data_IF_578634837269
#
_entry.id   IF_578634837269
#
_cell.length_a   1.000
_cell.length_b   1.000
_cell.length_c   1.000
_cell.angle_alpha   90.00
_cell.angle_beta   90.00
_cell.angle_gamma   90.00
#
_symmetry.space_group_name_H-M   'P 1'
#
loop_
_entity.id
_entity.type
_entity.pdbx_description
1 polymer ?
#
# COMPACT_ATOMS: atom_id res chain seq x y z
N UNK A 1 -4.02 -22.42 3.63
CA UNK A 1 -3.58 -21.41 2.51
C UNK A 1 -2.16 -20.94 2.81
N UNK A 2 -1.90 -20.75 1.76
CA UNK A 2 -0.63 -20.72 1.33
C UNK A 2 0.73 -20.85 2.02
N UNK A 3 1.61 -21.48 1.07
CA UNK A 3 2.59 -21.22 1.27
C UNK A 3 3.50 -20.25 0.85
N UNK A 4 4.06 -19.38 2.09
CA UNK A 4 4.79 -18.63 1.58
C UNK A 4 5.71 -17.91 0.40
N UNK A 5 5.24 -16.89 -0.22
CA UNK A 5 6.12 -16.87 -1.62
C UNK A 5 7.36 -16.24 -1.19
N UNK A 6 8.55 -16.23 -1.95
CA UNK A 6 10.01 -15.43 -1.61
C UNK A 6 9.98 -14.56 -2.92
N UNK A 7 9.91 -13.41 -2.13
CA UNK A 7 9.71 -12.33 -3.25
C UNK A 7 11.12 -11.33 -2.68
N UNK A 8 12.23 -11.29 -3.64
CA UNK A 8 13.43 -10.42 -2.98
C UNK A 8 13.86 -9.96 -1.23
N UNK A 9 13.92 -11.06 -1.30
CA UNK A 9 14.20 -11.16 0.18
C UNK A 9 12.87 -10.97 1.00
N UNK A 10 11.98 -10.67 0.95
CA UNK A 10 10.69 -10.97 1.65
C UNK A 10 9.58 -12.28 1.60
N UNK A 11 9.03 -12.32 2.31
CA UNK A 11 8.40 -13.55 2.40
C UNK A 11 7.02 -12.80 2.71
N UNK A 12 6.41 -13.62 1.57
CA UNK A 12 4.99 -13.03 1.46
C UNK A 12 3.96 -14.33 1.21
N UNK A 13 2.79 -13.54 2.13
CA UNK A 13 1.30 -14.93 2.54
C UNK A 13 0.12 -14.20 2.15
N UNK A 14 -0.52 -14.60 1.12
CA UNK A 14 -1.72 -13.61 0.52
C UNK A 14 -2.62 -14.73 1.12
N UNK A 15 -4.06 -13.85 1.44
CA UNK A 15 -5.03 -14.92 2.51
C UNK A 15 -4.55 -15.23 3.57
N UNK A 16 -3.93 -14.18 4.29
CA UNK A 16 -3.26 -14.83 6.15
C UNK A 16 -2.86 -13.92 6.66
N UNK A 17 -2.99 -13.86 7.73
CA UNK A 17 -3.07 -12.41 8.61
C UNK A 17 -1.85 -13.11 9.52
N UNK A 18 -0.64 -12.10 9.82
CA UNK A 18 0.10 -12.40 10.78
C UNK A 18 -0.20 -12.24 11.75
N UNK A 19 0.49 -13.02 13.74
CA UNK A 19 -0.28 -12.76 14.31
C UNK A 19 0.18 -11.19 14.99
N UNK A 20 1.35 -10.77 14.45
CA UNK A 20 1.95 -9.76 14.67
C UNK A 20 2.05 -8.59 13.95
N UNK A 21 2.09 -7.37 13.89
CA UNK A 21 2.47 -6.70 12.47
C UNK A 21 3.11 -5.21 12.97
N UNK A 22 3.87 -4.25 11.79
CA UNK A 22 4.46 -3.33 12.30
C UNK A 22 3.68 -2.32 11.65
N UNK A 23 3.31 -2.64 10.57
CA UNK A 23 2.87 -1.69 9.56
C UNK A 23 1.68 -2.47 8.98
N UNK A 24 0.88 -0.84 7.98
CA UNK A 24 0.09 -1.81 7.20
C UNK A 24 0.54 -0.77 5.53
N UNK A 25 0.04 -1.08 4.28
CA UNK A 25 0.17 -0.72 3.30
C UNK A 25 -1.15 -1.06 2.49
N UNK A 26 -1.66 0.64 2.27
CA UNK A 26 -2.94 0.25 1.09
C UNK A 26 -2.42 0.44 -0.29
N UNK A 27 -2.86 -0.58 -0.59
CA UNK A 27 -2.87 -0.38 -2.22
C UNK A 27 -4.19 0.02 -2.33
N UNK A 28 -4.55 1.52 -3.02
CA UNK A 28 -5.20 2.66 -3.32
C UNK A 28 -5.38 2.59 -4.52
N UNK A 29 -7.06 2.72 -4.79
CA UNK A 29 -7.61 2.97 -6.36
C UNK A 29 -8.70 4.23 -6.20
N UNK A 30 -8.81 4.99 -7.05
CA UNK A 30 -9.97 5.82 -7.89
C UNK A 30 -10.37 5.02 -9.06
N UNK A 31 -11.45 4.74 -8.88
CA UNK A 31 -11.96 3.30 -9.99
C UNK A 31 -10.88 2.11 -9.82
N UNK A 32 -10.62 2.25 -10.91
CA UNK A 32 -9.34 1.08 -11.98
C UNK A 32 -8.01 1.72 -11.67
N UNK A 33 -7.73 3.10 -11.34
CA UNK A 33 -6.55 3.80 -11.21
C UNK A 33 -6.05 4.03 -9.90
N UNK A 34 -4.50 3.28 -9.78
CA UNK A 34 -3.70 3.74 -8.14
C UNK A 34 -3.54 4.89 -8.15
N UNK A 35 -3.99 5.38 -6.79
CA UNK A 35 -3.48 6.38 -6.37
C UNK A 35 -2.08 6.26 -5.45
N UNK A 36 -1.03 7.16 -5.62
CA UNK A 36 0.16 7.44 -4.69
C UNK A 36 0.17 8.50 -4.62
N UNK A 37 1.32 8.23 -3.22
CA UNK A 37 2.01 9.73 -2.79
C UNK A 37 3.22 9.89 -2.74
N UNK A 38 3.77 10.98 -3.02
CA UNK A 38 4.83 11.44 -3.42
C UNK A 38 5.65 12.26 -1.90
N UNK A 39 6.25 11.12 -1.49
CA UNK A 39 7.64 11.52 0.33
C UNK A 39 8.07 12.94 -0.15
N UNK A 40 8.00 13.36 1.10
CA UNK A 40 9.03 14.45 0.59
C UNK A 40 10.33 14.32 0.35
N UNK A 41 11.24 13.22 0.81
CA UNK A 41 12.69 12.62 1.34
C UNK A 41 12.33 11.38 -0.13
N UNK A 42 11.37 11.06 -0.36
CA UNK A 42 11.68 9.60 -1.61
C UNK A 42 11.07 9.92 -2.82
N UNK A 43 10.17 8.94 -3.32
CA UNK A 43 9.59 8.99 -4.29
C UNK A 43 7.85 8.89 -4.52
N UNK A 44 7.66 7.96 -5.47
CA UNK A 44 5.79 8.05 -5.00
C UNK A 44 5.77 6.46 -4.48
N UNK A 45 5.11 6.62 -4.36
CA UNK A 45 4.32 5.12 -2.95
C UNK A 45 3.06 4.95 -2.35
N UNK A 46 2.26 3.93 -2.35
CA UNK A 46 0.91 3.88 -1.37
C UNK A 46 1.17 4.52 -0.44
N UNK A 47 0.10 5.01 0.09
CA UNK A 47 -0.43 5.36 1.07
C UNK A 47 0.03 3.70 2.82
N UNK A 48 1.00 4.42 3.49
CA UNK A 48 0.85 3.02 4.69
C UNK A 48 1.84 3.72 5.50
N UNK A 49 2.30 3.26 7.04
CA UNK A 49 2.85 3.28 8.26
C UNK A 49 2.66 2.47 9.43
N UNK A 50 3.73 3.04 9.88
CA UNK A 50 3.07 1.95 11.31
C UNK A 50 2.00 1.95 12.13
N UNK A 51 1.64 1.16 12.65
CA UNK A 51 0.05 0.79 13.73
C UNK A 51 1.06 1.73 14.67
N UNK A 52 -0.25 2.35 15.21
CA UNK A 52 -0.39 2.85 16.42
C UNK A 52 -0.55 1.80 17.95
N UNK A 53 -0.36 2.22 19.20
CA UNK A 53 -1.19 1.25 19.97
C UNK A 53 -2.66 1.51 19.80
N UNK A 54 -3.19 0.20 19.80
CA UNK A 54 -4.61 0.24 20.20
C UNK A 54 -5.40 -0.17 19.01
N UNK A 55 -4.59 0.31 17.73
CA UNK A 55 -5.23 0.73 16.66
C UNK A 55 -5.95 -0.80 15.92
N UNK A 56 -6.72 -1.20 14.85
CA UNK A 56 -7.02 -1.65 14.36
C UNK A 56 -6.60 -2.04 12.84
N UNK A 57 -6.44 -3.30 12.29
CA UNK A 57 -5.88 -3.11 11.12
C UNK A 57 -6.70 -1.74 10.24
N UNK A 58 -7.73 -1.57 10.11
CA UNK A 58 -8.87 -0.78 9.16
C UNK A 58 -8.53 0.36 9.54
N UNK A 59 -8.23 0.68 11.43
CA UNK A 59 -7.94 2.35 11.85
C UNK A 59 -6.94 2.29 11.59
N UNK A 60 -5.75 1.60 11.21
CA UNK A 60 -4.94 2.31 10.79
C UNK A 60 -4.91 2.48 9.28
N UNK A 61 -5.10 1.78 8.41
CA UNK A 61 -5.27 2.38 7.47
C UNK A 61 -5.81 3.20 6.80
N UNK A 62 -7.14 3.84 7.45
CA UNK A 62 -8.14 4.97 6.91
C UNK A 62 -7.24 5.74 8.06
N UNK A 63 -6.41 5.74 9.08
CA UNK A 63 -5.86 6.90 9.61
C UNK A 63 -4.48 7.27 8.47
N UNK A 64 -4.10 6.79 7.83
CA UNK A 64 -2.46 6.71 7.08
C UNK A 64 -3.02 7.23 5.70
N UNK A 65 -3.95 6.26 5.27
CA UNK A 65 -4.95 7.05 4.17
C UNK A 65 -5.00 8.56 4.11
N UNK A 66 -5.79 9.08 5.17
CA UNK A 66 -6.38 10.61 5.70
C UNK A 66 -5.03 11.32 5.30
N UNK A 67 -3.86 11.30 6.46
CA UNK A 67 -2.70 11.83 6.73
C UNK A 67 -2.21 11.80 5.33
N UNK A 68 -1.88 10.86 5.20
CA UNK A 68 -0.84 10.98 3.71
C UNK A 68 -1.11 11.29 2.28
N UNK A 69 -2.70 10.90 2.13
CA UNK A 69 -3.41 11.35 0.82
C UNK A 69 -4.52 12.02 0.80
N UNK A 70 -5.04 12.15 2.04
CA UNK A 70 -6.03 13.14 2.18
C UNK A 70 -7.46 12.59 1.67
N UNK A 71 -7.10 10.95 1.81
CA UNK A 71 -8.16 10.15 1.30
C UNK A 71 -8.95 9.27 2.24
N UNK A 72 -10.75 9.70 2.03
CA UNK A 72 -11.68 9.04 2.99
C UNK A 72 -12.23 7.70 2.09
N UNK A 73 -12.28 6.34 2.29
CA UNK A 73 -11.95 5.31 2.15
C UNK A 73 -13.56 4.42 1.61
N UNK A 74 -13.87 3.72 0.94
CA UNK A 74 -14.68 3.28 1.10
C UNK A 74 -14.28 1.81 1.83
N UNK A 75 -14.94 0.73 1.45
CA UNK A 75 -14.32 -0.38 2.59
C UNK A 75 -13.05 -0.87 2.26
N UNK A 76 -12.48 -1.09 3.27
CA UNK A 76 -11.57 -1.73 3.76
C UNK A 76 -11.13 -3.56 3.29
N UNK A 77 -9.88 -4.09 2.43
CA UNK A 77 -9.99 -5.31 2.34
C UNK A 77 -8.57 -5.70 2.62
N UNK A 78 -8.66 -6.59 3.11
CA UNK A 78 -7.17 -6.93 3.77
C UNK A 78 -6.54 -8.50 3.19
N UNK A 79 -5.87 -8.20 2.40
CA UNK A 79 -5.39 -9.48 1.65
C UNK A 79 -3.95 -10.47 2.34
N UNK A 80 -3.56 -9.72 3.31
CA UNK A 80 -2.59 -11.03 3.44
C UNK A 80 -1.01 -9.90 4.01
N UNK A 81 -0.41 -10.65 4.34
CA UNK A 81 0.82 -9.50 4.60
C UNK A 81 2.43 -10.27 3.88
N UNK A 82 3.43 -9.35 4.40
CA UNK A 82 4.83 -9.57 3.98
C UNK A 82 5.65 -9.49 5.31
N UNK A 83 6.51 -10.25 5.29
CA UNK A 83 7.78 -9.80 5.92
C UNK A 83 9.12 -9.87 5.32
N UNK A 84 10.00 -8.80 5.84
CA UNK A 84 11.44 -8.41 4.89
C UNK A 84 12.17 -9.43 5.76
N UNK A 85 13.35 -9.17 5.11
CA UNK A 85 13.93 -9.80 5.77
C UNK A 85 15.00 -9.71 7.30
N UNK A 86 14.63 -8.60 7.55
CA UNK A 86 14.59 -8.22 8.87
C UNK A 86 13.73 -8.21 10.20
N UNK A 87 12.32 -8.83 9.65
CA UNK A 87 11.47 -9.67 10.13
C UNK A 87 10.31 -8.36 10.30
N UNK A 88 10.89 -7.04 9.77
CA UNK A 88 9.31 -6.05 9.64
C UNK A 88 8.23 -6.35 8.67
N UNK A 89 7.34 -7.02 9.47
CA UNK A 89 5.74 -7.48 9.33
C UNK A 89 4.61 -6.20 8.69
N UNK A 90 4.52 -6.13 7.17
CA UNK A 90 3.91 -5.46 6.86
C UNK A 90 2.22 -5.94 6.22
N UNK A 91 0.73 -5.57 7.05
CA UNK A 91 -0.29 -6.18 6.54
C UNK A 91 -0.71 -5.24 4.96
N UNK A 92 -0.72 -6.00 4.24
CA UNK A 92 -1.08 -5.21 3.01
C UNK A 92 -3.04 -5.57 2.88
N UNK A 93 -3.04 -4.55 2.48
CA UNK A 93 -4.55 -4.14 2.28
C UNK A 93 -4.81 -3.41 0.65
N UNK A 94 -6.07 -3.20 0.50
CA UNK A 94 -6.59 -2.32 -0.72
C UNK A 94 -7.92 -1.63 -0.76
N UNK A 95 -8.13 -0.52 -0.93
CA UNK A 95 -9.12 0.39 -1.08
C UNK A 95 -9.71 0.83 -1.73
N UNK A 96 -10.77 1.86 -2.66
CA UNK A 96 -10.84 2.64 -3.25
C UNK A 96 -11.28 3.83 -2.31
N UNK A 97 -11.44 4.80 -3.14
CA UNK A 97 -11.09 6.37 -2.47
C UNK A 97 -12.54 6.58 -2.93
N UNK A 98 -13.29 7.22 -1.62
CA UNK A 98 -14.71 7.91 -1.87
C UNK A 98 -14.08 9.54 -2.10
N UNK A 99 -13.25 10.10 -1.24
CA UNK A 99 -13.22 11.53 -1.58
C UNK A 99 -11.87 11.72 -1.32
N UNK A 100 -11.18 12.63 -2.40
CA UNK A 100 -9.65 12.83 -1.86
C UNK A 100 -10.03 14.68 -1.52
N UNK A 101 -9.25 14.95 -0.34
CA UNK A 101 -9.23 16.03 0.30
C UNK A 101 -7.72 16.70 0.02
N UNK A 102 -7.64 18.13 -0.05
CA UNK A 102 -5.97 18.79 0.12
C UNK A 102 -5.39 17.82 0.92
N UNK A 103 -4.22 17.93 0.73
CA UNK A 103 -3.37 17.65 1.69
C UNK A 103 -3.19 19.01 3.00
N UNK A 104 -3.15 18.60 4.21
CA UNK A 104 -3.00 19.93 5.08
C UNK A 104 -1.58 20.21 4.51
N UNK A 105 -0.49 19.59 4.55
CA UNK A 105 0.91 19.91 4.88
C UNK A 105 1.98 19.44 6.00
N UNK A 106 0.42 18.91 7.11
CA UNK A 106 1.01 18.49 8.54
C UNK A 106 2.23 16.82 7.99
N UNK A 107 1.86 16.20 7.25
CA UNK A 107 2.81 15.19 7.22
C UNK A 107 3.46 15.01 6.02
N UNK A 108 4.30 14.20 6.00
CA UNK A 108 5.64 14.18 4.96
C UNK A 108 5.39 13.90 3.78
N UNK A 109 3.87 13.94 3.34
CA UNK A 109 3.96 13.79 1.69
C UNK A 109 3.48 14.96 1.52
N UNK A 110 3.88 15.16 0.10
CA UNK A 110 3.96 16.77 -0.50
C UNK A 110 3.20 16.74 -1.95
N UNK A 111 2.42 15.54 -2.10
CA UNK A 111 1.53 15.48 -3.76
C UNK A 111 0.87 14.28 -3.63
N UNK A 112 -0.31 14.18 -4.10
CA UNK A 112 -1.41 13.10 -4.51
C UNK A 112 -1.29 12.80 -6.27
N UNK A 113 -1.73 11.67 -6.75
CA UNK A 113 -1.65 11.76 -7.98
C UNK A 113 -2.62 10.50 -8.02
N UNK A 114 -3.14 10.51 -9.07
CA UNK A 114 -4.03 9.31 -9.32
C UNK A 114 -3.07 8.80 -11.20
N UNK A 115 -2.65 7.42 -11.33
CA UNK A 115 -1.64 7.13 -12.23
C UNK A 115 -2.58 6.13 -13.22
N UNK A 116 -2.64 6.07 -14.33
CA UNK A 116 -3.24 4.80 -15.27
C UNK A 116 -2.35 3.45 -15.26
N UNK A 117 -0.98 3.62 -14.49
CA UNK A 117 -0.43 2.52 -14.03
C UNK A 117 0.67 2.91 -13.27
N UNK A 118 1.62 2.14 -12.64
CA UNK A 118 2.29 2.37 -11.24
C UNK A 118 3.44 3.34 -11.90
N UNK A 119 4.06 4.25 -11.54
CA UNK A 119 4.90 5.66 -12.24
C UNK A 119 6.37 4.50 -11.91
N UNK A 120 7.32 4.91 -12.75
CA UNK A 120 8.75 4.12 -12.78
C UNK A 120 9.26 4.62 -11.49
N UNK A 121 8.82 5.77 -11.09
CA UNK A 121 9.96 6.35 -9.45
C UNK A 121 9.02 5.94 -8.71
N UNK A 122 9.29 4.59 -8.51
CA UNK A 122 9.00 4.74 -6.71
C UNK A 122 9.85 4.33 -5.80
N UNK A 123 9.40 4.85 -4.27
CA UNK A 123 10.36 4.14 -3.35
C UNK A 123 10.89 3.03 -2.99
N UNK A 124 10.15 2.26 -3.31
CA UNK A 124 10.64 0.60 -3.42
C UNK A 124 10.60 0.36 -4.58
N UNK A 125 12.02 0.60 -5.38
CA UNK A 125 12.30 -0.26 -6.67
C UNK A 125 11.76 -1.80 -6.84
N UNK A 126 12.17 -2.44 -6.16
CA UNK A 126 12.16 -3.71 -5.67
C UNK A 126 11.11 -4.67 -6.55
N UNK A 127 10.13 -3.47 -7.17
CA UNK A 127 9.12 -4.42 -7.24
C UNK A 127 7.67 -5.10 -6.96
N UNK A 128 7.73 -5.17 -5.79
CA UNK A 128 6.99 -5.45 -4.94
C UNK A 128 5.86 -5.04 -5.04
N UNK A 129 5.38 -3.58 -5.40
CA UNK A 129 3.89 -2.97 -6.09
C UNK A 129 3.16 -3.46 -6.96
N UNK A 130 4.13 -4.26 -8.18
CA UNK A 130 3.81 -4.44 -9.02
C UNK A 130 3.15 -6.08 -8.85
N UNK A 131 3.99 -6.50 -7.80
CA UNK A 131 3.93 -8.27 -8.00
C UNK A 131 2.51 -8.41 -7.19
N UNK A 132 2.67 -7.53 -6.29
CA UNK A 132 1.19 -7.41 -4.87
C UNK A 132 0.08 -7.31 -6.21
N UNK A 133 0.05 -6.63 -7.11
CA UNK A 133 -0.84 -5.87 -7.67
C UNK A 133 -1.01 -7.34 -8.67
N UNK A 134 -0.91 -7.58 -9.21
CA UNK A 134 -0.58 -8.85 -10.60
C UNK A 134 -0.82 -9.75 -9.67
N UNK A 135 -0.87 -10.10 -8.02
CA UNK A 135 -0.88 -11.78 -7.44
C UNK A 135 -2.29 -11.25 -6.79
N UNK A 136 -3.03 -9.98 -6.77
CA UNK A 136 -3.87 -9.88 -6.18
C UNK A 136 -5.36 -9.45 -7.18
N UNK A 137 -5.39 -9.74 -8.76
CA UNK A 137 -5.79 -9.68 -9.31
C UNK A 137 -5.92 -8.06 -9.92
N UNK A 138 -5.37 -7.25 -9.17
CA UNK A 138 -5.97 -5.60 -8.95
C UNK A 138 -4.75 -4.52 -10.05
N UNK A 139 -5.60 -4.10 -10.52
CA UNK A 139 -4.81 -3.03 -11.93
C UNK A 139 -3.72 -2.55 -11.37
N UNK A 140 -3.35 -1.64 -12.80
CA UNK A 140 -2.27 -0.83 -12.76
C UNK A 140 -0.76 -1.03 -12.61
N UNK A 141 -0.84 -2.25 -12.42
CA UNK A 141 0.45 -2.59 -12.78
C UNK A 141 1.13 -2.91 -14.02
N UNK A 142 2.25 -2.06 -14.79
CA UNK A 142 2.78 -2.06 -15.81
C UNK A 142 2.75 -3.45 -17.04
N UNK A 143 2.21 -3.39 -18.14
CA UNK A 143 1.98 -5.03 -18.87
C UNK A 143 3.43 -5.13 -18.55
N UNK A 144 3.42 -6.83 -18.60
CA UNK A 144 4.95 -7.45 -18.93
C UNK A 144 5.57 -7.73 -20.16
N UNK A 145 6.61 -7.13 -20.12
CA UNK A 145 7.68 -6.84 -21.39
C UNK A 145 7.05 -7.26 -22.54
N UNK A 146 6.96 -6.43 -22.92
CA UNK A 146 6.29 -6.10 -24.08
C UNK A 146 7.25 -6.62 -25.51
#
# INVERSE_FOLDING_TARGET
LGVPERFNGASIRLGALPERHDSVVCLLFDGDRPVLVRHRERAWEFPGGHVEPGESIEATVRREAREEAGAELGEVHVAGHYVLAGGHTTVVTHARVRELRPLSGAFETVEVRVFETLPAALSWDDGIYAHLLRSLGLPGAAPLGG
#
